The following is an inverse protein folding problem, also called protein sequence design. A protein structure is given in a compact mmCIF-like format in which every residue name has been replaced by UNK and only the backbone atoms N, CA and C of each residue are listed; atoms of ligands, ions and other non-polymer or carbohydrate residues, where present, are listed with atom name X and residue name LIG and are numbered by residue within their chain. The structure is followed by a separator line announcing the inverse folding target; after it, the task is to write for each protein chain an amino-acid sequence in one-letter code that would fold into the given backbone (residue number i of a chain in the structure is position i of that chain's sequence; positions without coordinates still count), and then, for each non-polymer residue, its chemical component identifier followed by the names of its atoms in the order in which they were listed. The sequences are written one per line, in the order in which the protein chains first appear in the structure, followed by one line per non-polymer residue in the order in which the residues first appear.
data_IF_452259036584
#
_entry.id   IF_452259036584
#
_cell.length_a   1.000
_cell.length_b   1.000
_cell.length_c   1.000
_cell.angle_alpha   90.00
_cell.angle_beta   90.00
_cell.angle_gamma   90.00
#
_symmetry.space_group_name_H-M   'P 1'
#
loop_
_entity.id
_entity.type
_entity.pdbx_description
1 polymer ?
#
# COMPACT_ATOMS: atom_id res chain seq x y z
N UNK A 1 -10.07 -18.74 -3.98
CA UNK A 1 -9.34 -18.52 -4.58
C UNK A 1 -9.58 -16.81 -4.87
N UNK A 2 -9.33 -16.66 -3.53
CA UNK A 2 -8.93 -15.15 -2.89
C UNK A 2 -7.66 -14.46 -2.82
N UNK A 3 -6.48 -15.82 -3.11
CA UNK A 3 -4.98 -15.04 -3.22
C UNK A 3 -4.86 -14.53 -4.62
N UNK A 4 -5.64 -15.30 -5.55
CA UNK A 4 -5.54 -15.19 -7.03
C UNK A 4 -5.42 -13.90 -7.75
N UNK A 5 -6.84 -12.90 -6.54
CA UNK A 5 -7.25 -11.84 -7.41
C UNK A 5 -6.34 -10.47 -6.61
N UNK A 6 -5.60 -10.97 -5.21
CA UNK A 6 -4.63 -10.15 -5.01
C UNK A 6 -3.65 -10.10 -5.42
N UNK A 7 -3.14 -11.24 -5.94
CA UNK A 7 -1.54 -11.44 -6.75
C UNK A 7 -1.57 -11.06 -8.41
N UNK A 8 -3.08 -11.00 -9.06
CA UNK A 8 -3.74 -10.40 -10.13
C UNK A 8 -3.76 -8.94 -9.74
N UNK A 9 -3.75 -7.92 -8.47
CA UNK A 9 -3.65 -6.97 -8.61
C UNK A 9 -2.76 -6.08 -8.57
N UNK A 10 -1.82 -6.73 -7.69
CA UNK A 10 -0.02 -6.76 -7.79
C UNK A 10 0.49 -7.16 -8.33
N UNK A 11 0.32 -7.73 -10.13
CA UNK A 11 0.86 -7.66 -11.13
C UNK A 11 0.69 -7.08 -12.21
N UNK A 12 -0.79 -6.61 -12.39
CA UNK A 12 -1.41 -5.21 -12.98
C UNK A 12 -0.67 -4.24 -12.31
N UNK A 13 -0.42 -3.74 -11.17
CA UNK A 13 0.42 -2.35 -10.65
C UNK A 13 1.74 -2.75 -11.46
N UNK A 14 2.03 -3.78 -11.07
CA UNK A 14 3.99 -3.86 -11.80
C UNK A 14 3.68 -3.98 -13.10
N UNK A 15 2.74 -4.17 -13.96
CA UNK A 15 3.13 -4.02 -15.53
C UNK A 15 2.49 -2.94 -15.75
N UNK A 16 1.78 -1.93 -15.28
CA UNK A 16 1.54 -0.46 -15.50
C UNK A 16 3.00 0.29 -14.92
N UNK A 17 3.63 0.07 -14.36
CA UNK A 17 5.35 0.34 -13.92
C UNK A 17 6.45 0.31 -14.77
N UNK A 18 6.12 -0.39 -16.25
CA UNK A 18 7.01 -0.20 -17.03
C UNK A 18 7.58 0.88 -18.19
N UNK A 19 6.91 2.06 -17.81
CA UNK A 19 7.49 3.21 -18.39
C UNK A 19 8.13 4.28 -17.59
N UNK A 20 7.73 4.39 -15.91
CA UNK A 20 8.36 4.95 -15.60
C UNK A 20 9.08 5.37 -14.09
N UNK A 21 9.18 4.09 -13.65
CA UNK A 21 9.75 3.87 -12.35
C UNK A 21 10.42 2.92 -12.29
N UNK A 22 11.46 3.47 -11.96
CA UNK A 22 12.95 2.21 -12.15
C UNK A 22 13.48 1.88 -11.21
N UNK A 23 13.35 2.04 -9.83
CA UNK A 23 13.64 1.76 -8.69
C UNK A 23 12.52 1.03 -7.79
N UNK A 24 12.92 0.56 -6.49
CA UNK A 24 11.94 0.04 -5.56
C UNK A 24 11.52 1.20 -4.93
N UNK A 25 12.96 2.30 -4.47
CA UNK A 25 12.71 3.27 -3.84
C UNK A 25 11.41 4.70 -4.72
N UNK A 26 11.43 4.86 -5.53
CA UNK A 26 10.44 5.18 -6.36
C UNK A 26 9.14 4.70 -6.62
N UNK A 27 8.97 3.66 -6.75
CA UNK A 27 8.00 2.84 -6.16
C UNK A 27 7.14 3.08 -5.01
N UNK A 28 8.18 2.69 -4.02
CA UNK A 28 7.50 3.07 -2.35
C UNK A 28 6.76 4.49 -2.29
N UNK A 29 7.71 5.16 -2.85
CA UNK A 29 7.20 6.17 -2.27
C UNK A 29 6.32 7.31 -3.43
N UNK A 30 6.19 6.99 -4.51
CA UNK A 30 4.91 6.57 -4.85
C UNK A 30 3.41 5.97 -4.76
N UNK A 31 4.00 5.11 -4.41
CA UNK A 31 2.54 3.65 -3.62
C UNK A 31 2.47 4.78 -2.13
N UNK A 32 2.91 5.40 -1.40
CA UNK A 32 2.67 6.42 -0.78
C UNK A 32 2.27 7.30 -0.74
N UNK A 33 2.64 8.40 -1.25
CA UNK A 33 2.07 9.49 -1.66
C UNK A 33 0.57 9.27 -2.59
N UNK A 34 0.89 8.72 -3.05
CA UNK A 34 -0.94 8.50 -3.95
C UNK A 34 -1.88 7.78 -3.11
N UNK A 35 -1.37 6.53 -2.12
CA UNK A 35 -2.36 6.49 -0.90
C UNK A 35 -2.73 7.68 0.25
N UNK A 36 -1.78 7.90 0.36
CA UNK A 36 -2.21 9.04 1.33
C UNK A 36 -3.29 10.78 0.34
N UNK A 37 -2.82 10.64 -0.43
CA UNK A 37 -3.58 11.39 -1.74
C UNK A 37 -5.02 10.70 -1.61
N UNK A 38 -5.38 9.71 -1.30
CA UNK A 38 -6.46 8.94 -1.59
C UNK A 38 -7.31 8.95 -0.67
N UNK A 39 -6.21 8.54 0.93
CA UNK A 39 -7.32 9.13 2.27
C UNK A 39 -7.24 10.43 2.43
N UNK A 40 -6.17 11.79 2.07
CA UNK A 40 -6.82 12.51 2.30
C UNK A 40 -8.19 12.92 1.53
N UNK A 41 -8.23 12.90 0.17
CA UNK A 41 -8.89 13.41 -0.86
C UNK A 41 -10.67 12.36 0.05
N UNK A 42 -10.38 11.25 0.71
CA UNK A 42 -11.50 10.50 1.00
C UNK A 42 -12.72 11.16 2.60
N UNK A 43 -11.26 11.52 3.46
CA UNK A 43 -11.37 12.55 4.58
C UNK A 43 -11.92 14.02 4.12
N UNK A 44 -11.67 14.32 3.42
CA UNK A 44 -12.44 16.10 2.84
C UNK A 44 -14.15 15.55 2.27
N UNK A 45 -13.83 14.46 1.43
CA UNK A 45 -14.88 14.08 0.94
C UNK A 45 -16.11 13.40 2.17
N UNK A 46 -15.42 13.63 3.36
CA UNK A 46 -16.36 12.86 4.58
C UNK A 46 -16.34 14.14 5.74
N UNK A 47 -16.56 15.18 5.28
CA UNK A 47 -16.62 16.58 5.90
C UNK A 47 -15.88 16.31 7.21
N UNK A 48 -14.61 15.87 7.02
CA UNK A 48 -13.34 16.61 7.95
C UNK A 48 -13.50 17.70 7.95
N UNK A 49 -13.14 18.23 9.22
CA UNK A 49 -12.65 19.73 9.27
C UNK A 49 -11.04 19.75 8.86
N UNK A 50 -10.81 21.16 8.63
CA UNK A 50 -9.52 21.55 8.16
C UNK A 50 -8.43 21.41 9.48
N UNK A 51 -8.92 21.23 10.59
CA UNK A 51 -8.09 21.32 11.68
C UNK A 51 -7.85 18.78 11.77
N UNK A 52 -8.99 18.94 11.24
CA UNK A 52 -8.92 17.18 11.02
C UNK A 52 -7.74 16.75 9.99
N UNK A 53 -8.32 17.42 8.89
CA UNK A 53 -7.36 17.13 7.63
C UNK A 53 -5.77 17.41 8.36
N UNK A 54 -5.31 18.48 8.54
CA UNK A 54 -4.12 18.65 9.17
C UNK A 54 -3.52 17.71 10.07
N UNK A 55 -4.22 17.56 11.20
CA UNK A 55 -3.57 16.58 12.43
C UNK A 55 -3.40 14.88 11.52
N UNK A 56 -4.62 14.68 10.25
CA UNK A 56 -3.98 13.44 9.79
C UNK A 56 -3.19 13.76 8.77
N UNK A 57 -2.44 14.78 8.44
CA UNK A 57 -1.16 14.57 7.21
C UNK A 57 -0.27 14.86 8.34
N UNK A 58 0.01 15.17 9.82
CA UNK A 58 0.91 15.52 10.30
C UNK A 58 1.38 14.00 10.80
N UNK A 59 0.24 13.42 10.63
CA UNK A 59 0.20 11.51 11.42
C UNK A 59 1.06 11.00 9.94
N UNK A 60 0.40 11.73 8.92
CA UNK A 60 0.58 10.94 7.68
C UNK A 60 2.96 10.98 7.33
N UNK A 61 3.10 12.45 7.70
CA UNK A 61 4.36 12.93 7.25
C UNK A 61 5.51 12.42 8.31
N UNK A 62 4.99 12.10 9.54
CA UNK A 62 5.97 11.35 10.64
C UNK A 62 6.04 9.86 10.21
N UNK A 63 4.89 9.31 9.43
CA UNK A 63 5.06 7.55 9.10
C UNK A 63 6.12 7.65 7.92
N UNK A 64 5.87 8.81 6.87
CA UNK A 64 6.14 8.60 5.93
C UNK A 64 7.75 7.94 5.42
N UNK A 65 8.86 7.90 6.65
CA UNK A 65 10.06 7.08 6.07
C UNK A 65 9.95 5.86 6.56
N UNK A 66 9.29 5.14 7.33
CA UNK A 66 8.85 3.80 7.91
C UNK A 66 8.27 3.20 6.87
N UNK A 67 6.89 4.00 6.55
CA UNK A 67 6.27 3.10 5.98
C UNK A 67 6.70 2.89 4.21
N UNK A 68 7.38 3.90 3.80
CA UNK A 68 8.54 4.10 2.21
C UNK A 68 9.22 3.35 2.85
N UNK A 69 10.22 2.76 3.51
CA UNK A 69 11.33 2.13 4.21
C UNK A 69 10.95 0.34 3.90
N UNK A 70 9.48 0.08 4.73
CA UNK A 70 9.05 -0.89 4.63
C UNK A 70 8.41 -1.31 3.09
N UNK A 71 7.68 -0.67 2.44
CA UNK A 71 7.10 -0.76 0.91
C UNK A 71 8.66 -0.92 0.05
N UNK A 72 9.77 -0.04 0.14
CA UNK A 72 10.83 -0.48 -0.34
C UNK A 72 11.34 -1.92 -0.34
N UNK A 73 11.44 -2.29 0.92
CA UNK A 73 11.56 -3.75 1.32
C UNK A 73 10.26 -4.56 0.69
N UNK A 74 9.16 -4.79 0.28
CA UNK A 74 8.16 -5.58 0.01
C UNK A 74 8.41 -5.84 -1.38
N UNK A 75 8.99 -3.90 -2.53
CA UNK A 75 8.90 -4.42 -3.83
C UNK A 75 10.29 -4.39 -3.96
N UNK A 76 11.32 -5.11 -3.71
CA UNK A 76 12.41 -5.47 -3.83
C UNK A 76 12.32 -7.18 -3.40
N UNK A 77 11.48 -7.69 -3.06
CA UNK A 77 11.16 -9.18 -2.24
C UNK A 77 9.90 -9.47 -3.96
N UNK A 78 9.12 -8.54 -4.08
CA UNK A 78 8.61 -9.08 -5.13
C UNK A 78 9.27 -8.92 -6.40
N UNK A 79 9.97 -8.34 -7.05
CA UNK A 79 10.80 -8.16 -7.87
C UNK A 79 11.99 -9.23 -7.99
N UNK A 80 12.49 -10.22 -6.95
CA UNK A 80 13.08 -11.14 -6.49
C UNK A 80 12.05 -12.43 -7.00
N UNK A 81 11.29 -12.63 -6.46
CA UNK A 81 10.02 -13.72 -6.49
C UNK A 81 9.31 -13.68 -8.48
N UNK A 82 9.78 -12.38 -9.17
CA UNK A 82 9.24 -12.44 -10.35
C UNK A 82 10.30 -12.59 -11.05
N UNK A 83 11.72 -12.24 -10.84
CA UNK A 83 13.13 -12.59 -11.51
C UNK A 83 13.24 -14.12 -11.30
N UNK A 84 12.91 -14.88 -10.01
CA UNK A 84 13.38 -15.89 -9.96
C UNK A 84 12.00 -16.99 -10.60
N UNK A 85 10.61 -16.63 -10.91
CA UNK A 85 9.84 -17.21 -11.93
C UNK A 85 10.30 -16.89 -13.70
N UNK A 86 10.84 -16.27 -13.81
CA UNK A 86 10.99 -15.53 -15.22
C UNK A 86 12.32 -15.74 -15.63
N UNK A 87 13.30 -16.59 -14.77
CA UNK A 87 14.51 -16.99 -14.79
C UNK A 87 14.50 -18.96 -15.47
N UNK A 88 12.88 -19.11 -14.67
CA UNK A 88 12.73 -20.78 -14.81
C UNK A 88 13.33 -21.22 -13.53
N UNK A 89 13.32 -21.00 -12.71
CA UNK A 89 13.68 -21.00 -10.91
C UNK A 89 13.22 -22.51 -10.60
N UNK A 90 13.89 -23.44 -9.94
CA UNK A 90 12.88 -24.67 -9.34
C UNK A 90 12.26 -24.88 -8.39
N UNK A 91 11.82 -25.96 -8.18
CA UNK A 91 10.51 -25.54 -7.30
C UNK A 91 11.24 -25.27 -5.52
N UNK A 92 12.46 -25.52 -5.52
CA UNK A 92 13.41 -25.18 -4.54
C UNK A 92 13.78 -24.06 -4.52
N UNK A 93 14.42 -22.77 -5.48
CA UNK A 93 15.02 -21.78 -5.17
C UNK A 93 13.15 -20.81 -5.32
N UNK A 94 12.03 -21.30 -5.95
CA UNK A 94 10.90 -20.43 -5.63
C UNK A 94 10.49 -20.56 -4.10
N UNK A 95 10.52 -21.60 -3.67
CA UNK A 95 10.13 -21.96 -2.41
C UNK A 95 10.60 -21.08 -1.10
N UNK A 96 12.22 -20.88 -1.60
CA UNK A 96 13.59 -20.04 -0.32
C UNK A 96 12.80 -18.42 -0.80
N UNK A 97 12.40 -17.94 -1.66
CA UNK A 97 11.92 -16.53 -2.07
C UNK A 97 10.32 -16.19 -1.23
N UNK A 98 9.34 -17.33 -1.00
CA UNK A 98 8.74 -17.14 -0.09
C UNK A 98 8.48 -16.42 1.38
N UNK A 99 9.58 -17.15 2.02
CA UNK A 99 9.55 -16.88 3.50
C UNK A 99 10.02 -15.47 3.78
N UNK A 100 11.36 -14.62 3.02
CA UNK A 100 11.44 -13.45 2.93
C UNK A 100 10.40 -12.16 2.36
N UNK A 101 9.68 -12.79 1.46
CA UNK A 101 8.57 -12.10 0.73
C UNK A 101 7.56 -12.23 1.73
N UNK A 102 6.98 -12.93 2.82
CA UNK A 102 6.35 -12.91 3.12
C UNK A 102 6.36 -12.04 4.37
N UNK A 103 7.65 -11.95 4.86
CA UNK A 103 8.08 -11.27 5.96
C UNK A 103 7.74 -9.90 5.56
N UNK A 104 8.30 -9.44 4.29
CA UNK A 104 8.73 -7.93 4.02
C UNK A 104 6.89 -7.85 4.03
N UNK A 105 6.02 -8.33 3.62
CA UNK A 105 4.68 -8.18 3.25
C UNK A 105 4.08 -8.04 4.54
N UNK A 106 3.93 -8.75 5.78
CA UNK A 106 3.85 -8.71 7.08
C UNK A 106 4.10 -7.04 7.59
N UNK A 107 5.54 -6.94 7.75
CA UNK A 107 6.08 -5.47 7.99
C UNK A 107 5.21 -4.77 6.85
N UNK A 108 5.41 -5.14 5.99
CA UNK A 108 4.67 -3.42 5.52
C UNK A 108 3.51 -2.83 5.70
N UNK A 109 2.67 -4.57 5.94
CA UNK A 109 0.97 -4.25 6.66
C UNK A 109 0.68 -4.09 7.73
N UNK A 110 2.07 -4.07 8.63
CA UNK A 110 2.24 -3.56 10.01
C UNK A 110 2.69 -1.85 10.13
N UNK A 111 3.00 -1.50 9.57
CA UNK A 111 4.04 -0.08 9.33
C UNK A 111 2.36 0.73 8.73
N UNK A 112 1.97 0.22 7.96
CA UNK A 112 0.45 0.95 7.44
C UNK A 112 -0.35 0.96 8.26
N UNK A 113 -0.75 -0.29 8.47
CA UNK A 113 -1.60 -0.68 9.73
C UNK A 113 -1.92 0.48 11.07
N UNK A 114 -0.23 0.69 11.56
CA UNK A 114 -0.34 1.75 12.28
C UNK A 114 0.12 3.25 12.29
N UNK A 115 0.04 3.16 11.20
CA UNK A 115 0.06 4.99 10.27
C UNK A 115 -1.36 5.09 10.17
N UNK A 116 -2.16 4.33 9.77
CA UNK A 116 -4.05 4.29 9.51
C UNK A 116 -4.45 4.56 10.74
N UNK A 117 -3.80 3.60 11.84
CA UNK A 117 -4.95 3.34 13.60
C UNK A 117 -4.71 5.00 14.51
N UNK A 118 -3.30 5.63 14.09
CA UNK A 118 -2.97 6.32 14.09
C UNK A 118 -3.54 7.92 13.65
N UNK A 119 -3.94 7.86 12.33
CA UNK A 119 -4.36 8.80 11.95
C UNK A 119 -6.71 8.49 12.20
N UNK A 120 -6.71 7.48 12.51
CA UNK A 120 -8.02 7.35 13.04
C UNK A 120 -8.02 8.06 14.53
N UNK A 121 -6.93 7.85 15.30
CA UNK A 121 -7.04 8.33 16.49
C UNK A 121 -7.01 10.18 16.55
N UNK A 122 -6.17 10.43 15.51
CA UNK A 122 -6.23 12.30 15.35
C UNK A 122 -7.73 12.91 14.55
N UNK A 123 -8.67 11.98 13.97
CA UNK A 123 -9.57 12.69 13.34
C UNK A 123 -10.78 12.02 13.53
N UNK A 124 -10.85 10.83 14.75
CA UNK A 124 -11.95 10.59 15.56
C UNK A 124 -12.30 9.46 14.48
N UNK A 125 -13.34 9.23 15.65
CA UNK A 125 -13.62 7.41 14.84
C UNK A 125 -14.29 7.16 13.91
N UNK A 126 -15.67 8.05 14.17
CA UNK A 126 -16.40 8.88 13.31
C UNK A 126 -16.24 9.08 11.52
N UNK A 127 -15.50 10.33 11.71
CA UNK A 127 -14.35 10.78 10.56
C UNK A 127 -13.64 9.51 9.89
N UNK A 128 -13.19 8.67 10.66
CA UNK A 128 -12.30 7.56 10.27
C UNK A 128 -13.15 6.45 9.19
N UNK A 129 -14.21 6.05 10.22
CA UNK A 129 -15.28 5.20 9.73
C UNK A 129 -15.58 5.43 8.60
N UNK A 130 -16.44 6.53 8.25
CA UNK A 130 -16.90 7.28 6.94
C UNK A 130 -15.81 7.16 5.93
N UNK A 131 -14.61 7.67 6.15
CA UNK A 131 -13.45 7.89 4.78
C UNK A 131 -13.46 6.56 4.41
N UNK A 132 -12.98 5.79 5.61
CA UNK A 132 -12.52 4.04 5.47
C UNK A 132 -13.72 3.95 4.10
N UNK A 133 -15.32 3.79 4.74
CA UNK A 133 -16.20 2.99 4.07
C UNK A 133 -16.09 3.78 2.74
N UNK A 134 -15.94 5.22 2.51
CA UNK A 134 -16.26 5.53 1.28
C UNK A 134 -14.79 5.18 0.28
N UNK A 135 -13.67 4.78 0.84
CA UNK A 135 -12.78 4.22 -0.18
C UNK A 135 -12.85 2.84 -0.46
N UNK A 136 -13.71 2.18 0.51
CA UNK A 136 -13.77 0.84 0.18
C UNK A 136 -14.98 0.78 -1.03
N UNK A 137 -15.73 1.58 -0.86
CA UNK A 137 -17.04 1.69 -1.88
C UNK A 137 -16.35 2.03 -3.29
N UNK A 138 -15.42 3.35 -3.47
CA UNK A 138 -14.80 3.70 -4.78
C UNK A 138 -13.73 2.61 -4.98
N UNK A 139 -13.25 1.61 -4.14
CA UNK A 139 -12.30 0.71 -4.86
C UNK A 139 -13.28 -0.44 -5.70
N UNK A 140 -13.97 -0.78 -4.36
CA UNK A 140 -15.04 -1.98 -5.05
C UNK A 140 -15.67 -1.58 -6.41
N UNK A 141 -16.51 -0.44 -6.14
CA UNK A 141 -17.11 0.20 -7.49
C UNK A 141 -15.50 -0.10 -8.81
N UNK A 142 -14.60 0.49 -9.14
CA UNK A 142 -13.76 0.22 -9.55
C UNK A 142 -13.06 -0.97 -10.78
N UNK A 143 -13.44 -2.15 -9.45
CA UNK A 143 -13.38 -3.68 -9.82
C UNK A 143 -14.33 -4.08 -10.16
N UNK A 144 -15.48 -3.28 -10.37
CA UNK A 144 -16.78 -4.27 -11.00
C UNK A 144 -16.54 -3.59 -12.47
N UNK A 145 -16.08 -2.20 -12.90
CA UNK A 145 -15.69 -1.83 -14.28
C UNK A 145 -14.74 -2.50 -14.87
#
# INVERSE_FOLDING_TARGET
MRFATVLLLVLAMGLSACGRRHTAEDGAGWIFEHGTDWLVDALEEQDATDEQIAAAEAVIEQHQADVTAALTTLLKQHREMVLGLASGGDAAALLALEEPLRTAHVASLESIGTMHQEVGSAVGDETWQAATAYMNERLARRMRD
#
